data_IF_298623902481
#
_entry.id   IF_298623902481
#
_cell.length_a   1.000
_cell.length_b   1.000
_cell.length_c   1.000
_cell.angle_alpha   90.00
_cell.angle_beta   90.00
_cell.angle_gamma   90.00
#
_symmetry.space_group_name_H-M   'P 1'
#
loop_
_entity.id
_entity.type
_entity.pdbx_description
1 polymer ?
#
# COMPACT_ATOMS: atom_id res chain seq x y z
N UNK A 1 -14.99 -44.01 -15.29
CA UNK A 1 -14.75 -43.05 -16.65
C UNK A 1 -14.67 -42.15 -15.09
N UNK A 2 -13.68 -41.79 -14.64
CA UNK A 2 -14.20 -40.20 -13.79
C UNK A 2 -14.35 -38.91 -14.19
N UNK A 3 -15.37 -38.40 -13.83
CA UNK A 3 -16.20 -36.81 -13.68
C UNK A 3 -15.60 -36.35 -12.57
N UNK A 4 -14.69 -36.01 -11.98
CA UNK A 4 -14.28 -34.80 -11.29
C UNK A 4 -15.38 -33.67 -11.36
N UNK A 5 -16.11 -33.24 -10.75
CA UNK A 5 -17.13 -32.35 -11.25
C UNK A 5 -16.55 -30.56 -11.20
N UNK A 6 -16.03 -30.41 -12.51
CA UNK A 6 -15.50 -28.52 -12.67
C UNK A 6 -15.77 -27.77 -11.46
N UNK A 7 -17.51 -28.45 -10.84
CA UNK A 7 -17.68 -27.35 -9.57
C UNK A 7 -17.14 -27.18 -8.46
N UNK A 8 -16.07 -28.34 -7.82
CA UNK A 8 -15.36 -28.37 -6.82
C UNK A 8 -14.10 -27.62 -7.32
N UNK A 9 -13.39 -27.75 -8.01
CA UNK A 9 -12.30 -26.87 -8.81
C UNK A 9 -13.03 -25.14 -8.73
N UNK A 10 -13.94 -24.70 -9.45
CA UNK A 10 -14.76 -23.55 -9.32
C UNK A 10 -14.97 -23.39 -7.57
N UNK A 11 -15.41 -23.67 -6.76
CA UNK A 11 -15.54 -23.57 -5.35
C UNK A 11 -14.05 -23.34 -5.20
N UNK A 12 -13.19 -24.24 -4.96
CA UNK A 12 -12.24 -24.04 -4.60
C UNK A 12 -11.42 -22.58 -4.93
N UNK A 13 -11.36 -22.29 -6.47
CA UNK A 13 -11.09 -21.21 -7.10
C UNK A 13 -11.67 -20.00 -6.06
N UNK A 14 -12.82 -20.18 -6.07
CA UNK A 14 -13.69 -19.09 -5.14
C UNK A 14 -13.51 -18.63 -3.71
N UNK A 15 -13.50 -19.74 -2.90
CA UNK A 15 -12.86 -19.70 -1.85
C UNK A 15 -11.50 -19.38 -1.82
N UNK A 16 -10.28 -19.49 -2.27
CA UNK A 16 -8.91 -19.10 -2.47
C UNK A 16 -9.03 -17.53 -2.77
N UNK A 17 -10.22 -17.01 -4.10
CA UNK A 17 -10.07 -15.72 -4.31
C UNK A 17 -10.68 -14.97 -3.19
N UNK A 18 -11.76 -15.42 -2.29
CA UNK A 18 -11.97 -14.71 -1.31
C UNK A 18 -11.19 -14.47 -0.33
N UNK A 19 -10.45 -16.16 0.26
CA UNK A 19 -9.29 -15.58 1.07
C UNK A 19 -8.24 -14.51 1.00
N UNK A 20 -7.91 -14.53 -0.42
CA UNK A 20 -6.85 -13.78 -1.37
C UNK A 20 -7.32 -12.20 -0.91
N UNK A 21 -8.76 -11.85 -0.96
CA UNK A 21 -9.38 -10.55 -0.78
C UNK A 21 -9.43 -10.02 0.54
N UNK A 22 -9.49 -11.05 1.31
CA UNK A 22 -9.51 -10.99 2.88
C UNK A 22 -8.29 -10.76 3.23
N UNK A 23 -6.94 -11.35 2.86
CA UNK A 23 -5.84 -11.01 3.14
C UNK A 23 -5.57 -9.73 3.06
N UNK A 24 -5.69 -9.31 1.77
CA UNK A 24 -5.09 -8.09 0.87
C UNK A 24 -5.96 -6.69 1.39
N UNK A 25 -7.41 -7.20 2.11
CA UNK A 25 -8.28 -5.97 2.51
C UNK A 25 -7.25 -5.58 3.85
N UNK A 26 -7.18 -6.88 4.99
CA UNK A 26 -6.18 -6.45 5.95
C UNK A 26 -5.11 -6.28 6.08
N UNK A 27 -4.22 -6.41 4.90
CA UNK A 27 -3.20 -5.87 4.60
C UNK A 27 -3.50 -4.11 4.00
N UNK A 28 -4.44 -3.66 3.40
CA UNK A 28 -4.84 -2.80 3.09
C UNK A 28 -5.15 -1.72 4.02
N UNK A 29 -5.75 -2.06 5.22
CA UNK A 29 -6.20 -1.54 6.39
C UNK A 29 -5.41 -1.49 7.57
N UNK A 30 -4.13 -2.18 7.49
CA UNK A 30 -2.75 -1.97 8.23
C UNK A 30 -1.55 -0.90 7.64
N UNK A 31 -1.55 -0.32 6.35
CA UNK A 31 -1.00 0.29 5.65
C UNK A 31 -1.52 1.56 6.49
N UNK A 32 -2.79 2.20 6.22
CA UNK A 32 -3.75 2.77 6.66
C UNK A 32 -4.13 3.25 8.26
N UNK A 33 -3.24 2.12 8.96
CA UNK A 33 -3.78 2.31 10.12
C UNK A 33 -4.84 1.91 10.87
N UNK A 34 -5.91 0.98 10.15
CA UNK A 34 -7.34 0.86 10.18
C UNK A 34 -7.63 0.38 11.65
N UNK A 35 -8.20 0.90 12.27
CA UNK A 35 -8.75 0.14 14.06
C UNK A 35 -9.97 -0.46 13.46
N UNK A 36 -9.81 -1.76 13.51
CA UNK A 36 -10.25 -2.82 13.37
C UNK A 36 -11.55 -2.78 13.93
N UNK A 37 -11.68 -1.81 15.44
CA UNK A 37 -12.51 -1.68 16.52
C UNK A 37 -13.38 -0.47 15.99
N UNK A 38 -13.79 0.50 14.83
CA UNK A 38 -14.64 1.16 14.11
C UNK A 38 -15.29 0.80 13.21
N UNK A 39 -14.54 -0.61 12.53
CA UNK A 39 -15.18 -1.27 11.74
C UNK A 39 -16.25 -2.64 12.46
N UNK A 40 -15.68 -2.67 13.49
CA UNK A 40 -16.31 -3.46 14.19
C UNK A 40 -17.16 -2.92 14.77
N UNK A 41 -17.12 -1.58 15.55
CA UNK A 41 -18.47 -0.87 15.61
C UNK A 41 -19.44 -0.78 14.66
N UNK A 42 -18.91 -0.27 13.50
CA UNK A 42 -20.04 -0.61 12.70
C UNK A 42 -20.83 -1.75 12.22
N UNK A 43 -20.22 -2.72 12.81
CA UNK A 43 -21.03 -4.37 12.38
C UNK A 43 -21.68 -4.27 13.48
N UNK A 44 -21.79 -3.92 14.53
CA UNK A 44 -21.89 -3.80 16.12
C UNK A 44 -23.41 -3.20 15.97
N UNK A 45 -23.02 -1.75 14.94
CA UNK A 45 -24.66 -0.65 14.97
C UNK A 45 -25.59 -1.34 14.14
N UNK A 46 -24.81 -1.99 13.37
CA UNK A 46 -25.36 -2.16 11.71
C UNK A 46 -26.63 -4.00 11.98
N UNK A 47 -25.87 -4.58 13.43
CA UNK A 47 -26.92 -5.76 13.68
C UNK A 47 -28.07 -5.86 14.25
N UNK A 48 -29.23 -6.48 12.89
CA UNK A 48 -30.53 -6.20 13.03
C UNK A 48 -31.47 -5.51 13.18
N UNK A 49 -30.89 -4.35 11.35
CA UNK A 49 -31.82 -3.32 11.33
C UNK A 49 -32.31 -3.75 9.54
N UNK A 50 -33.17 -3.07 9.21
CA UNK A 50 -33.32 -3.26 7.55
C UNK A 50 -32.63 -2.68 7.07
N UNK A 51 -32.63 -2.76 5.60
CA UNK A 51 -30.80 -3.05 5.15
C UNK A 51 -30.38 -2.43 4.29
N UNK A 52 -30.96 -0.94 3.47
CA UNK A 52 -29.68 -1.00 2.74
C UNK A 52 -29.90 1.25 2.93
N UNK A 53 -30.85 1.76 3.43
CA UNK A 53 -30.13 3.18 3.06
C UNK A 53 -30.02 3.58 4.59
N UNK A 54 -30.06 2.61 5.93
CA UNK A 54 -29.63 2.81 6.72
C UNK A 54 -27.76 2.24 7.26
N UNK A 55 -27.67 1.83 5.91
CA UNK A 55 -26.04 0.96 6.03
C UNK A 55 -25.39 2.25 5.27
N UNK A 56 -25.54 2.92 4.59
CA UNK A 56 -24.94 3.46 3.47
C UNK A 56 -24.22 5.53 4.39
N UNK A 57 -25.82 5.79 5.43
CA UNK A 57 -25.42 6.83 6.19
C UNK A 57 -24.72 6.22 7.69
N UNK A 58 -24.33 4.95 7.51
CA UNK A 58 -23.41 4.77 9.23
C UNK A 58 -21.97 4.15 8.39
N UNK A 59 -22.04 3.89 7.38
CA UNK A 59 -20.63 3.84 6.81
C UNK A 59 -20.08 5.09 6.43
N UNK A 60 -20.94 5.72 6.12
CA UNK A 60 -20.41 7.03 5.49
C UNK A 60 -20.06 7.87 6.89
N UNK A 61 -20.31 7.82 8.28
CA UNK A 61 -20.29 7.98 9.51
C UNK A 61 -18.79 7.60 9.96
N UNK A 62 -18.53 6.49 9.43
CA UNK A 62 -17.67 5.50 10.13
C UNK A 62 -16.21 5.74 9.17
N UNK A 63 -16.61 6.29 8.16
CA UNK A 63 -15.50 6.51 6.85
C UNK A 63 -15.17 7.58 7.70
N UNK A 64 -16.19 8.53 7.58
CA UNK A 64 -15.90 10.43 8.21
C UNK A 64 -14.88 10.36 9.68
N UNK A 65 -15.59 9.58 10.36
CA UNK A 65 -14.65 9.60 11.86
C UNK A 65 -12.92 8.84 11.25
N UNK A 66 -12.79 8.31 10.58
CA UNK A 66 -11.67 7.28 10.34
C UNK A 66 -10.70 8.65 9.83
N UNK A 67 -11.31 9.15 8.52
CA UNK A 67 -10.69 10.09 7.81
C UNK A 67 -9.95 11.36 8.88
N UNK A 68 -10.99 11.82 9.95
CA UNK A 68 -10.38 12.75 10.67
C UNK A 68 -9.46 12.42 11.81
N UNK A 69 -9.59 11.02 12.25
CA UNK A 69 -8.62 10.04 12.68
C UNK A 69 -7.13 10.11 12.12
N UNK A 70 -7.13 9.58 10.96
CA UNK A 70 -5.81 10.03 9.85
C UNK A 70 -5.17 11.16 9.54
N UNK A 71 -6.16 11.94 9.71
CA UNK A 71 -5.72 13.73 8.76
C UNK A 71 -4.95 13.40 10.59
N UNK A 72 -5.84 13.81 11.63
CA UNK A 72 -5.21 14.07 12.59
C UNK A 72 -3.87 13.09 13.68
N UNK A 73 -3.34 11.58 12.88
CA UNK A 73 -2.18 11.07 13.11
C UNK A 73 -1.03 12.01 12.90
N UNK A 74 -0.36 12.28 13.71
CA UNK A 74 1.12 12.41 13.97
C UNK A 74 1.74 11.12 12.96
N UNK A 75 1.90 10.69 13.53
CA UNK A 75 2.94 8.85 13.52
C UNK A 75 2.00 8.70 11.75
N UNK A 76 2.80 8.16 10.87
CA UNK A 76 2.57 7.67 9.81
C UNK A 76 2.30 8.68 8.59
N UNK A 77 2.73 10.03 8.71
CA UNK A 77 2.87 11.08 7.59
C UNK A 77 3.22 11.11 6.01
N UNK A 78 4.37 9.85 6.72
CA UNK A 78 4.68 9.06 5.00
C UNK A 78 3.10 8.64 4.35
N UNK A 79 2.38 7.52 5.05
CA UNK A 79 1.19 7.13 3.85
C UNK A 79 0.32 7.82 4.25
N UNK A 80 0.29 8.88 4.95
CA UNK A 80 -0.74 9.69 5.17
C UNK A 80 -0.76 10.89 3.56
N UNK A 81 0.79 11.22 3.53
CA UNK A 81 1.04 12.06 2.08
C UNK A 81 0.74 11.24 1.02
N UNK A 82 1.10 9.30 0.85
CA UNK A 82 0.64 9.09 -0.70
C UNK A 82 -0.77 9.13 -0.33
N UNK A 83 -1.83 8.36 0.95
CA UNK A 83 -2.98 8.24 0.88
C UNK A 83 -4.22 9.27 1.65
N UNK A 84 -3.97 10.25 1.13
CA UNK A 84 -4.71 11.21 1.86
C UNK A 84 -6.14 10.74 2.43
N UNK A 85 -6.89 10.16 1.52
CA UNK A 85 -8.60 9.95 1.41
C UNK A 85 -8.57 8.52 1.91
N UNK A 86 -8.96 8.32 2.87
CA UNK A 86 -9.28 6.67 3.10
C UNK A 86 -10.32 5.63 2.17
N UNK A 87 -11.42 6.82 2.18
CA UNK A 87 -12.48 6.13 1.27
C UNK A 87 -12.10 5.92 -0.15
N UNK A 88 -11.61 6.51 -0.76
CA UNK A 88 -11.29 6.14 -1.85
C UNK A 88 -10.34 5.03 -2.23
N UNK A 89 -9.03 4.96 -1.05
CA UNK A 89 -8.49 3.85 -0.83
C UNK A 89 -9.19 2.27 -0.82
N UNK A 90 -10.12 2.52 0.19
CA UNK A 90 -10.58 1.09 0.64
C UNK A 90 -11.98 1.01 -0.88
N UNK A 91 -12.27 1.54 -1.47
CA UNK A 91 -13.32 1.52 -2.26
C UNK A 91 -12.93 0.75 -3.84
N UNK A 92 -11.70 1.34 -3.84
CA UNK A 92 -10.60 1.12 -4.98
C UNK A 92 -11.58 -0.12 -5.62
N UNK A 93 -11.70 -0.60 -7.01
CA UNK A 93 -11.83 -1.63 -7.66
C UNK A 93 -10.90 -2.82 -8.06
N UNK A 94 -9.66 -2.08 -7.97
CA UNK A 94 -8.46 -2.68 -8.56
C UNK A 94 -7.16 -2.41 -7.72
N UNK A 95 -6.10 -3.12 -7.69
CA UNK A 95 -4.80 -2.97 -7.21
C UNK A 95 -4.57 -3.95 -5.59
N UNK A 96 -4.36 -4.65 -5.65
CA UNK A 96 -4.21 -6.01 -4.67
C UNK A 96 -2.47 -4.95 -4.18
N UNK A 97 -2.10 -5.82 -2.82
CA UNK A 97 -1.07 -4.56 -2.20
C UNK A 97 0.15 -6.42 -2.23
N UNK A 98 0.87 -6.07 -3.11
CA UNK A 98 2.16 -6.91 -2.77
C UNK A 98 3.24 -6.62 -1.43
N UNK A 99 4.24 -7.36 -1.14
CA UNK A 99 5.38 -7.00 -0.62
C UNK A 99 6.19 -5.52 -0.36
N UNK A 100 6.22 -5.11 -1.92
CA UNK A 100 7.26 -4.33 -2.27
C UNK A 100 6.26 -2.80 -2.40
N UNK A 101 4.81 -3.19 -3.02
CA UNK A 101 4.02 -1.98 -2.72
C UNK A 101 4.02 -1.60 -0.98
N UNK A 102 3.55 -2.39 -0.67
CA UNK A 102 3.62 -2.16 1.23
C UNK A 102 4.57 -1.92 2.01
N UNK A 103 5.88 -1.79 1.00
CA UNK A 103 7.37 -1.12 1.70
C UNK A 103 7.09 0.06 0.88
N UNK A 104 6.79 0.80 -0.14
CA UNK A 104 6.86 1.93 -0.40
C UNK A 104 5.71 2.75 0.13
N UNK A 105 4.68 1.92 0.45
CA UNK A 105 3.24 2.82 1.09
C UNK A 105 3.95 3.45 2.66
N UNK A 106 4.51 2.39 3.44
CA UNK A 106 4.91 2.28 4.86
C UNK A 106 6.01 3.25 4.78
N UNK A 107 6.91 3.18 4.02
CA UNK A 107 8.34 3.33 4.23
C UNK A 107 8.99 2.77 5.23
N UNK A 108 8.71 1.01 5.19
CA UNK A 108 9.53 0.04 5.92
C UNK A 108 9.87 -0.87 4.85
N UNK A 109 11.23 -1.37 5.60
CA UNK A 109 12.03 -2.40 4.66
C UNK A 109 13.14 -2.12 4.78
N UNK A 110 13.85 -2.28 3.19
CA UNK A 110 15.30 -2.62 3.66
C UNK A 110 15.52 -1.08 3.18
N UNK A 111 15.21 -0.09 3.63
CA UNK A 111 15.71 1.29 4.06
C UNK A 111 16.65 1.55 4.78
N UNK A 112 17.70 1.66 4.60
CA UNK A 112 18.66 2.24 6.19
C UNK A 112 18.14 3.03 7.04
N UNK A 113 17.12 4.00 6.58
CA UNK A 113 16.64 4.59 7.49
C UNK A 113 15.79 3.92 8.48
N UNK A 114 14.66 2.74 8.17
CA UNK A 114 13.87 1.89 8.35
C UNK A 114 15.40 0.90 9.69
N UNK A 115 16.24 -0.15 8.94
CA UNK A 115 17.26 -0.46 9.40
C UNK A 115 17.78 -0.07 10.66
N UNK A 116 17.91 1.44 10.91
CA UNK A 116 18.72 1.66 11.95
C UNK A 116 17.83 1.93 13.60
N UNK A 117 16.51 1.49 13.24
CA UNK A 117 15.91 1.17 14.26
C UNK A 117 16.24 -0.16 15.16
N UNK A 118 16.90 -0.89 14.16
CA UNK A 118 17.08 -2.24 14.91
C UNK A 118 18.75 -2.47 15.06
N UNK A 119 19.43 -1.98 14.72
CA UNK A 119 20.90 -1.44 14.54
C UNK A 119 21.54 -0.09 14.41
N UNK A 120 21.80 0.43 15.85
CA UNK A 120 22.37 1.82 15.68
C UNK A 120 23.63 2.22 15.44
N UNK A 121 24.20 1.34 15.15
CA UNK A 121 25.48 1.33 14.51
C UNK A 121 25.31 1.95 13.17
N UNK A 122 24.66 1.10 12.58
CA UNK A 122 24.42 1.69 11.08
C UNK A 122 23.91 2.71 10.62
N UNK A 123 24.81 3.58 9.36
CA UNK A 123 24.07 5.01 9.38
C UNK A 123 23.34 4.73 8.25
N UNK A 124 21.73 5.59 8.62
CA UNK A 124 20.50 6.01 7.85
C UNK A 124 21.27 6.59 6.19
N UNK A 125 22.28 7.15 6.05
CA UNK A 125 22.05 8.05 5.27
C UNK A 125 22.40 7.05 3.76
N UNK A 126 22.05 7.58 2.96
CA UNK A 126 22.12 7.12 1.22
C UNK A 126 23.66 6.78 1.08
N UNK A 127 24.38 5.70 0.38
CA UNK A 127 25.49 5.74 -0.08
C UNK A 127 25.54 6.74 -1.37
N UNK A 128 24.81 7.26 -2.00
CA UNK A 128 25.16 8.01 -3.20
C UNK A 128 24.96 9.01 -2.91
N UNK A 129 23.82 9.48 -1.70
CA UNK A 129 23.80 10.96 -1.76
C UNK A 129 24.02 11.26 -0.25
N UNK A 130 25.36 11.44 0.19
CA UNK A 130 25.53 11.70 1.28
C UNK A 130 25.00 12.83 2.17
N UNK A 131 24.54 13.79 1.48
CA UNK A 131 23.13 14.99 2.41
C UNK A 131 22.20 13.54 2.44
N UNK A 132 21.42 13.11 2.37
CA UNK A 132 20.32 12.48 2.21
C UNK A 132 19.74 11.12 3.05
N UNK A 133 19.12 10.93 3.81
CA UNK A 133 18.60 9.77 4.40
C UNK A 133 17.85 8.79 3.07
N UNK A 134 18.34 7.81 3.38
CA UNK A 134 17.66 6.83 2.83
C UNK A 134 16.64 6.05 3.13
N UNK A 135 15.17 6.76 3.19
CA UNK A 135 14.08 6.44 3.31
C UNK A 135 13.34 6.20 2.02
N UNK A 136 12.46 5.95 2.16
CA UNK A 136 11.28 5.61 0.56
C UNK A 136 11.32 6.86 0.05
N UNK A 137 10.95 7.66 0.47
CA UNK A 137 10.66 9.32 -0.11
C UNK A 137 12.07 9.61 -0.97
N UNK A 138 12.97 9.53 -0.32
CA UNK A 138 14.31 9.27 -1.09
C UNK A 138 14.40 8.76 -2.04
N UNK A 139 14.14 7.52 -1.72
CA UNK A 139 14.89 6.06 -2.40
C UNK A 139 13.88 6.14 -3.94
N UNK A 140 12.55 6.16 -3.89
CA UNK A 140 11.69 6.41 -5.20
C UNK A 140 11.90 7.43 -6.00
N UNK A 141 11.76 9.00 -5.19
CA UNK A 141 11.67 10.10 -5.93
C UNK A 141 12.73 11.15 -6.41
N UNK A 142 13.87 10.80 -5.47
CA UNK A 142 15.12 11.59 -5.78
C UNK A 142 16.11 11.14 -5.78
N UNK A 143 16.84 9.19 -5.62
CA UNK A 143 17.82 8.78 -5.57
C UNK A 143 18.38 8.59 -6.85
N UNK A 144 19.37 9.11 -7.28
CA UNK A 144 20.00 9.00 -8.54
C UNK A 144 20.29 7.34 -8.88
N UNK A 145 20.21 6.71 -8.09
CA UNK A 145 20.58 4.82 -8.23
C UNK A 145 19.40 4.33 -8.84
N UNK A 146 18.20 5.41 -8.71
CA UNK A 146 16.94 4.51 -9.05
C UNK A 146 16.09 5.48 -9.93
N UNK A 147 17.01 6.52 -10.63
CA UNK A 147 16.10 7.55 -11.97
C UNK A 147 16.22 6.75 -13.18
N UNK A 148 16.86 5.22 -13.41
CA UNK A 148 16.39 4.84 -14.68
C UNK A 148 15.19 4.08 -14.89
N UNK A 149 14.83 3.36 -13.47
CA UNK A 149 13.38 2.79 -12.97
C UNK A 149 11.97 3.92 -13.01
N UNK A 150 12.93 5.24 -12.46
CA UNK A 150 11.88 6.21 -12.09
C UNK A 150 11.73 6.74 -13.82
N UNK A 151 12.48 6.94 -14.73
CA UNK A 151 12.42 7.64 -15.78
C UNK A 151 11.39 6.90 -16.70
N UNK A 152 11.78 5.58 -16.78
CA UNK A 152 10.85 4.53 -17.18
C UNK A 152 9.81 4.44 -16.50
N UNK A 153 9.15 4.76 -15.31
CA UNK A 153 7.79 4.49 -15.33
C UNK A 153 7.08 6.42 -15.40
N UNK A 154 8.23 7.64 -15.37
CA UNK A 154 7.71 8.64 -15.73
C UNK A 154 7.16 9.07 -17.10
N UNK A 155 7.77 7.38 -18.38
CA UNK A 155 7.55 7.86 -19.54
C UNK A 155 6.02 7.51 -20.15
N UNK A 156 5.74 6.18 -19.18
CA UNK A 156 3.94 5.72 -19.10
C UNK A 156 3.41 6.64 -18.68
N UNK A 157 3.50 7.84 -17.91
CA UNK A 157 2.86 8.62 -17.61
C UNK A 157 2.83 10.06 -18.01
N UNK A 158 1.84 10.40 -18.24
CA UNK A 158 1.73 11.95 -18.66
C UNK A 158 2.07 12.86 -17.75
N UNK A 159 2.46 12.64 -16.69
CA UNK A 159 2.79 13.33 -15.95
C UNK A 159 3.89 13.01 -14.57
N UNK A 160 4.88 14.02 -13.97
CA UNK A 160 5.69 13.65 -13.32
C UNK A 160 5.29 13.27 -11.94
N UNK A 161 5.55 11.21 -11.40
CA UNK A 161 5.43 11.18 -10.38
C UNK A 161 6.23 11.81 -9.16
N UNK A 162 5.03 11.83 -7.97
CA UNK A 162 5.55 12.84 -6.53
C UNK A 162 4.69 11.89 -5.81
N UNK A 163 5.08 11.68 -4.64
CA UNK A 163 4.25 11.18 -3.33
C UNK A 163 2.98 11.57 -3.52
N UNK A 164 2.63 12.95 -3.90
CA UNK A 164 0.94 13.42 -3.50
C UNK A 164 -0.07 12.61 -4.71
N UNK A 165 0.91 12.13 -5.82
CA UNK A 165 0.04 11.89 -6.62
C UNK A 165 0.18 10.17 -7.04
N UNK A 166 1.25 9.67 -6.72
CA UNK A 166 1.46 8.19 -6.86
C UNK A 166 0.22 7.01 -6.80
N UNK A 167 -0.52 7.37 -5.85
CA UNK A 167 -2.12 6.61 -5.33
C UNK A 167 -3.10 7.12 -6.37
N UNK A 168 -2.86 8.12 -6.64
CA UNK A 168 -4.22 8.84 -7.94
C UNK A 168 -3.60 7.89 -9.20
N UNK A 169 -2.34 8.23 -9.54
CA UNK A 169 -2.11 7.37 -11.01
C UNK A 169 -2.18 5.93 -10.85
N UNK A 170 -2.30 5.51 -9.69
CA UNK A 170 -1.81 3.89 -9.37
C UNK A 170 -3.62 3.51 -9.85
N UNK A 171 -4.52 4.19 -8.73
CA UNK A 171 -5.91 4.03 -9.23
C UNK A 171 -6.83 4.26 -10.25
N UNK A 172 -6.09 5.42 -11.18
CA UNK A 172 -7.17 5.64 -12.39
C UNK A 172 -7.19 4.22 -13.38
N UNK A 173 -6.06 3.28 -13.74
CA UNK A 173 -6.30 2.19 -14.32
C UNK A 173 -5.39 1.09 -13.50
N UNK A 174 -6.38 -0.22 -14.20
CA UNK A 174 -5.44 -1.52 -13.27
C UNK A 174 -3.55 -1.66 -14.38
N UNK A 175 -3.37 -1.15 -15.36
CA UNK A 175 -2.55 -0.78 -15.94
C UNK A 175 -1.46 0.01 -15.48
N UNK A 176 -2.10 1.12 -14.58
CA UNK A 176 -1.19 1.77 -13.92
C UNK A 176 -0.65 1.42 -12.70
N UNK A 177 -1.77 0.85 -12.06
CA UNK A 177 -1.11 -0.13 -10.76
C UNK A 177 -0.26 -0.94 -10.99
N UNK A 178 -0.21 -1.97 -12.04
CA UNK A 178 0.89 -2.84 -12.29
C UNK A 178 2.27 -2.39 -12.61
N UNK A 179 2.20 -1.41 -13.43
CA UNK A 179 3.24 -0.09 -13.70
C UNK A 179 3.84 0.03 -12.37
N UNK A 180 3.28 0.62 -11.28
CA UNK A 180 3.68 1.09 -9.71
C UNK A 180 4.43 -0.06 -9.44
N UNK A 181 3.51 -1.24 -9.41
CA UNK A 181 3.89 -2.14 -8.91
C UNK A 181 5.48 -2.88 -9.58
N UNK A 182 5.65 -2.77 -10.57
CA UNK A 182 6.87 -3.42 -11.22
C UNK A 182 8.04 -2.79 -10.70
N UNK A 183 7.86 -1.06 -10.92
CA UNK A 183 8.95 -0.17 -10.66
C UNK A 183 8.85 -0.74 -9.42
N UNK A 184 8.29 -0.32 -8.04
CA UNK A 184 8.52 -0.89 -6.88
C UNK A 184 9.22 -2.12 -6.56
N UNK A 185 8.98 -3.29 -7.10
CA UNK A 185 9.67 -4.67 -7.21
C UNK A 185 11.07 -4.54 -8.07
N UNK A 186 11.05 -3.49 -8.80
CA UNK A 186 12.88 -3.35 -9.09
C UNK A 186 13.68 -2.82 -8.43
N UNK A 187 12.73 -1.62 -8.02
CA UNK A 187 13.89 -0.95 -6.66
C UNK A 187 14.30 -1.28 -5.37
N UNK A 188 12.83 -1.82 -4.88
CA UNK A 188 12.90 -2.93 -3.45
C UNK A 188 14.19 -3.83 -4.10
N UNK A 189 13.68 -4.94 -4.58
CA UNK A 189 14.89 -6.28 -4.67
C UNK A 189 16.62 -5.50 -4.91
N UNK A 190 16.45 -4.63 -5.96
CA UNK A 190 18.47 -4.37 -5.86
C UNK A 190 18.34 -3.30 -4.38
N UNK A 191 17.77 -2.62 -3.71
CA UNK A 191 17.66 -2.35 -2.45
C UNK A 191 18.36 -3.60 -1.54
N UNK A 192 17.58 -4.74 -1.31
CA UNK A 192 18.05 -6.00 -0.87
C UNK A 192 19.13 -6.36 -0.87
N UNK A 193 19.45 -6.51 -2.27
CA UNK A 193 20.90 -7.22 -2.71
C UNK A 193 21.75 -6.42 -2.41
N UNK A 194 21.67 -4.69 -2.90
CA UNK A 194 22.95 -4.00 -2.07
C UNK A 194 22.79 -4.52 -0.73
N UNK A 195 22.01 -4.33 0.47
CA UNK A 195 21.86 -4.33 1.68
C UNK A 195 22.62 -6.32 2.13
N UNK A 196 22.47 -6.74 1.02
CA UNK A 196 23.07 -8.45 1.26
C UNK A 196 24.34 -8.22 1.41
N UNK A 197 25.25 -7.28 -0.27
CA UNK A 197 26.05 -7.93 0.20
C UNK A 197 26.87 -6.95 0.71
N UNK A 198 26.28 -5.95 1.74
CA UNK A 198 27.31 -5.04 2.65
C UNK A 198 27.40 -5.80 4.01
N UNK A 199 26.41 -7.56 4.44
CA UNK A 199 26.73 -8.31 5.10
C UNK A 199 27.61 -9.36 5.42
#
# INVERSE_FOLDING_TARGET
>A
MYDAPIWSMVAQKRAYIRQVESVHRRACLRVIGGRPVLLADERVRLFGRRREDVEDEERLATLSKWQEAWDRLTKARWTHRLIPSIRVWIERKHGELNYHLTQLLTGHGFFKHHSRRYDYNQSAQCPVCPSSIENAEHVFYHCPRFSEEGERLHSLFHEVMRPENITKLMLASEPNWLAVASFTSSVVTRLRDEETDRR
#
